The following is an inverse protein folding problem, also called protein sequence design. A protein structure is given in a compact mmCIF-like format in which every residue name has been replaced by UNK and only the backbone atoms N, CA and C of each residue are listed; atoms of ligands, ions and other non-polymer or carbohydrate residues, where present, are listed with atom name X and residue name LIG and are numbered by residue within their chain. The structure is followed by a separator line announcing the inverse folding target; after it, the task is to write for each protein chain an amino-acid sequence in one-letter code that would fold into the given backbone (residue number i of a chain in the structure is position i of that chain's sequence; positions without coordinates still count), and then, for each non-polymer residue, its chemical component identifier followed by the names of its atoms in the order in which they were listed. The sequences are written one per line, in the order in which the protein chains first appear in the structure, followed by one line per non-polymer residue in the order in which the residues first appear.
data_IF_248133393594
#
_entry.id   IF_248133393594
#
_cell.length_a   1.000
_cell.length_b   1.000
_cell.length_c   1.000
_cell.angle_alpha   90.00
_cell.angle_beta   90.00
_cell.angle_gamma   90.00
#
_symmetry.space_group_name_H-M   'P 1'
#
loop_
_entity.id
_entity.type
_entity.pdbx_description
1 polymer ?
#
# COMPACT_ATOMS: atom_id res chain seq x y z
N UNK A 1 27.06 -31.68 -51.82
CA UNK A 1 25.54 -32.32 -51.24
C UNK A 1 25.18 -30.42 -50.67
N UNK A 2 24.30 -30.04 -51.62
CA UNK A 2 23.62 -28.63 -51.51
C UNK A 2 22.66 -29.05 -50.49
N UNK A 3 22.79 -28.59 -48.95
CA UNK A 3 21.96 -28.62 -48.37
C UNK A 3 20.76 -26.74 -48.43
N UNK A 4 19.44 -27.61 -49.35
CA UNK A 4 18.90 -26.66 -49.25
C UNK A 4 18.06 -26.34 -48.10
N UNK A 5 18.50 -25.46 -47.32
CA UNK A 5 18.01 -24.65 -46.26
C UNK A 5 16.43 -24.26 -46.69
N UNK A 6 15.48 -24.85 -46.17
CA UNK A 6 14.25 -24.35 -45.88
C UNK A 6 13.67 -23.09 -45.14
N UNK A 7 14.55 -21.90 -46.01
CA UNK A 7 14.76 -20.50 -45.44
C UNK A 7 13.04 -20.43 -44.57
N UNK A 8 11.98 -20.63 -45.64
CA UNK A 8 10.37 -20.33 -44.99
C UNK A 8 10.04 -21.11 -44.03
N UNK A 9 11.04 -22.27 -43.80
CA UNK A 9 10.94 -23.04 -42.68
C UNK A 9 11.42 -22.42 -40.99
N UNK A 10 12.48 -21.77 -41.27
CA UNK A 10 13.48 -20.82 -40.25
C UNK A 10 12.37 -19.18 -40.14
N UNK A 11 11.71 -19.04 -40.96
CA UNK A 11 10.75 -17.94 -40.82
C UNK A 11 10.02 -17.80 -40.49
N UNK A 12 9.19 -19.08 -40.52
CA UNK A 12 7.93 -19.55 -39.87
C UNK A 12 8.30 -19.66 -38.29
N UNK A 13 9.41 -20.56 -38.19
CA UNK A 13 10.01 -20.66 -36.64
C UNK A 13 10.02 -19.61 -35.91
N UNK A 14 10.78 -18.89 -36.59
CA UNK A 14 10.84 -17.25 -35.66
C UNK A 14 9.85 -16.51 -35.29
N UNK A 15 8.60 -16.28 -36.45
CA UNK A 15 7.86 -15.96 -35.88
C UNK A 15 6.62 -16.69 -35.22
N UNK A 16 7.04 -17.66 -34.85
CA UNK A 16 6.34 -18.84 -33.55
C UNK A 16 7.00 -18.82 -32.45
N UNK A 17 8.18 -18.05 -32.81
CA UNK A 17 9.14 -17.68 -31.34
C UNK A 17 8.54 -16.64 -30.72
N UNK A 18 8.76 -15.81 -31.93
CA UNK A 18 8.46 -14.11 -31.61
C UNK A 18 6.59 -14.26 -30.82
N UNK A 19 5.68 -14.49 -31.48
CA UNK A 19 4.12 -14.50 -31.25
C UNK A 19 3.93 -15.53 -29.82
N UNK A 20 4.91 -16.44 -29.65
CA UNK A 20 4.94 -17.64 -28.27
C UNK A 20 5.37 -16.48 -27.31
N UNK A 21 6.18 -15.75 -27.65
CA UNK A 21 6.69 -14.52 -26.44
C UNK A 21 5.69 -13.70 -26.03
N UNK A 22 5.37 -12.90 -27.11
CA UNK A 22 4.35 -11.85 -26.73
C UNK A 22 2.78 -12.52 -25.86
N UNK A 23 2.45 -13.92 -26.31
CA UNK A 23 1.69 -14.27 -25.92
C UNK A 23 1.58 -15.00 -24.51
N UNK A 24 2.94 -15.53 -23.82
CA UNK A 24 3.56 -15.40 -22.43
C UNK A 24 3.45 -14.24 -22.23
N UNK A 25 4.08 -13.01 -22.22
CA UNK A 25 4.03 -11.52 -21.12
C UNK A 25 2.53 -11.22 -21.12
N UNK A 26 1.83 -11.81 -22.34
CA UNK A 26 0.45 -11.50 -22.45
C UNK A 26 -0.33 -12.11 -21.12
N UNK A 27 0.10 -13.21 -21.03
CA UNK A 27 -0.41 -14.33 -19.98
C UNK A 27 0.35 -14.08 -18.70
N UNK A 28 1.45 -13.65 -18.55
CA UNK A 28 1.92 -13.12 -17.22
C UNK A 28 1.19 -12.13 -16.70
N UNK A 29 1.41 -11.16 -17.36
CA UNK A 29 0.39 -9.44 -17.40
C UNK A 29 -1.35 -9.97 -16.35
N UNK A 30 -1.80 -11.06 -17.02
CA UNK A 30 -3.15 -11.18 -16.46
C UNK A 30 -2.66 -12.00 -15.35
N UNK A 31 -1.95 -12.81 -14.68
CA UNK A 31 -1.66 -13.46 -13.88
C UNK A 31 -1.81 -12.91 -12.62
N UNK A 32 -1.59 -11.80 -12.57
CA UNK A 32 -0.80 -10.44 -11.27
C UNK A 32 -2.66 -10.01 -10.84
N UNK A 33 -3.50 -10.90 -10.32
CA UNK A 33 -4.39 -10.12 -9.50
C UNK A 33 -6.00 -10.51 -9.76
N UNK A 34 -6.37 -11.82 -10.17
CA UNK A 34 -7.48 -12.12 -10.01
C UNK A 34 -7.86 -12.33 -8.70
N UNK A 35 -7.46 -11.82 -8.12
CA UNK A 35 -7.83 -11.76 -6.54
C UNK A 35 -9.02 -10.59 -6.95
N UNK A 36 -10.40 -10.69 -6.32
CA UNK A 36 -11.14 -9.62 -6.17
C UNK A 36 -11.09 -8.29 -5.47
N UNK A 37 -10.72 -7.54 -5.97
CA UNK A 37 -9.82 -6.50 -5.06
C UNK A 37 -11.24 -5.69 -4.71
N UNK A 38 -11.22 -5.37 -3.57
CA UNK A 38 -12.07 -3.74 -2.77
C UNK A 38 -11.20 -2.69 -3.46
N UNK A 39 -11.55 -1.83 -3.49
CA UNK A 39 -11.42 -0.31 -3.39
C UNK A 39 -11.89 0.63 -2.54
N UNK A 40 -10.93 0.93 -1.91
CA UNK A 40 -11.25 1.86 -0.65
C UNK A 40 -10.67 3.41 -0.76
N UNK A 41 -11.21 4.41 -0.11
CA UNK A 41 -10.52 5.72 -0.37
C UNK A 41 -10.14 6.43 0.85
N UNK A 42 -8.57 6.55 0.99
CA UNK A 42 -7.77 7.25 1.94
C UNK A 42 -7.95 8.34 2.26
N UNK A 43 -8.35 9.53 2.83
CA UNK A 43 -8.12 10.60 3.24
C UNK A 43 -6.59 10.95 4.00
N UNK A 44 -5.62 11.69 3.75
CA UNK A 44 -5.19 12.12 3.64
C UNK A 44 -4.86 13.34 5.07
N UNK A 45 -4.93 13.60 6.27
CA UNK A 45 -4.72 15.28 6.04
C UNK A 45 -3.42 15.60 7.02
N UNK A 46 -2.52 14.80 6.38
CA UNK A 46 -1.01 15.05 6.94
C UNK A 46 -0.46 15.26 5.43
N UNK A 47 1.16 15.16 5.40
CA UNK A 47 2.21 14.87 4.20
C UNK A 47 2.33 13.25 4.07
N UNK A 48 2.10 13.21 3.16
CA UNK A 48 2.11 11.29 2.58
C UNK A 48 3.55 11.11 1.93
N UNK A 49 4.53 11.78 2.91
CA UNK A 49 6.13 11.59 1.65
C UNK A 49 6.21 10.25 1.48
N UNK A 50 6.62 9.82 0.43
CA UNK A 50 7.44 8.58 0.16
C UNK A 50 6.84 7.88 -0.02
N UNK A 51 4.70 7.79 -0.65
CA UNK A 51 3.80 7.44 -0.70
C UNK A 51 3.57 7.58 -2.52
N UNK A 52 3.28 6.48 -3.44
CA UNK A 52 3.71 6.13 -4.56
C UNK A 52 2.27 5.45 -5.08
N UNK A 53 2.24 5.32 -6.13
CA UNK A 53 0.91 4.60 -7.09
C UNK A 53 2.12 3.32 -6.87
N UNK A 54 1.67 2.26 -6.37
CA UNK A 54 2.15 1.21 -6.64
C UNK A 54 2.49 0.73 -4.86
N UNK A 55 2.69 1.87 -4.00
CA UNK A 55 2.86 1.69 -2.42
C UNK A 55 2.34 0.24 -2.09
N UNK A 56 2.93 -0.31 -1.16
CA UNK A 56 1.90 -1.71 -0.33
C UNK A 56 0.60 -0.78 0.48
N UNK A 57 0.04 -1.73 0.64
CA UNK A 57 -0.67 -1.14 1.71
C UNK A 57 -1.07 -2.82 2.83
N UNK A 58 -0.68 -2.27 4.08
CA UNK A 58 -0.31 -3.22 5.21
C UNK A 58 -1.52 -3.41 6.19
N UNK A 59 -1.87 -4.53 6.33
CA UNK A 59 -2.59 -4.78 6.99
C UNK A 59 -2.69 -5.72 8.68
N UNK A 60 -1.76 -4.71 9.83
CA UNK A 60 -1.26 -5.71 10.76
C UNK A 60 0.08 -6.14 10.39
N UNK A 61 0.59 -4.96 9.36
CA UNK A 61 1.91 -5.21 8.76
C UNK A 61 2.33 -6.39 7.68
N UNK A 62 1.24 -7.05 7.70
CA UNK A 62 1.03 -8.30 6.19
C UNK A 62 0.64 -7.25 5.25
N UNK A 63 1.13 -7.31 3.87
CA UNK A 63 0.84 -7.05 2.85
C UNK A 63 -0.15 -7.56 2.20
N UNK A 64 -1.79 -6.52 2.21
CA UNK A 64 -2.64 -7.00 1.25
C UNK A 64 -3.27 -6.25 0.38
N UNK A 65 -2.62 -5.14 0.00
CA UNK A 65 -3.21 -4.77 -1.38
C UNK A 65 -2.11 -3.65 -1.75
N UNK A 66 -2.65 -2.52 -2.86
CA UNK A 66 -1.56 -1.92 -3.05
C UNK A 66 -1.81 -0.32 -3.57
N UNK A 67 -1.57 0.94 -3.60
CA UNK A 67 -2.06 2.11 -3.34
C UNK A 67 -2.39 1.92 -5.06
N UNK A 68 -3.88 2.14 -6.15
CA UNK A 68 -3.82 2.52 -7.08
C UNK A 68 -3.87 3.79 -7.82
N UNK A 69 -4.29 5.42 -6.90
CA UNK A 69 -3.76 6.51 -7.36
C UNK A 69 -3.76 7.31 -5.97
N UNK A 70 -2.82 8.67 -6.24
CA UNK A 70 -2.85 9.46 -5.01
C UNK A 70 -2.99 10.38 -5.99
N UNK A 71 -4.18 11.73 -5.26
CA UNK A 71 -4.61 12.89 -6.34
C UNK A 71 -4.63 13.56 -4.73
N UNK A 72 -4.24 14.82 -5.60
CA UNK A 72 -4.08 15.93 -4.23
C UNK A 72 -5.84 16.70 -4.10
N UNK A 73 -6.80 16.48 -2.97
CA UNK A 73 -7.95 17.44 -3.03
C UNK A 73 -8.35 18.80 -3.25
N UNK A 74 -9.22 18.77 -4.73
CA UNK A 74 -9.46 20.10 -5.02
C UNK A 74 -9.98 20.95 -3.48
N UNK A 75 -10.75 20.42 -2.86
CA UNK A 75 -11.44 20.92 -2.03
C UNK A 75 -10.56 21.05 -0.92
N UNK A 76 -9.41 20.83 -0.56
CA UNK A 76 -8.64 20.74 0.64
C UNK A 76 -7.66 20.80 -0.12
N UNK A 77 -6.47 21.62 -0.28
CA UNK A 77 -5.06 21.48 -0.57
C UNK A 77 -3.94 20.99 0.39
N UNK A 78 -4.65 20.95 1.69
CA UNK A 78 -3.95 20.06 2.62
C UNK A 78 -4.19 18.40 2.94
N UNK A 79 -5.17 18.25 2.18
CA UNK A 79 -5.60 16.69 2.05
C UNK A 79 -5.41 16.16 0.65
N UNK A 80 -4.74 14.61 0.89
CA UNK A 80 -4.13 13.87 -0.05
C UNK A 80 -5.43 12.86 -0.36
N UNK A 81 -5.78 12.49 -1.52
CA UNK A 81 -6.59 11.33 -1.44
C UNK A 81 -5.95 10.31 -2.28
N UNK A 82 -5.91 9.35 -1.17
CA UNK A 82 -5.30 7.87 -1.62
C UNK A 82 -6.06 7.05 -2.43
N UNK A 83 -6.24 6.31 -3.45
CA UNK A 83 -7.23 4.80 -3.56
C UNK A 83 -6.37 3.89 -3.16
N UNK A 84 -7.07 2.80 -2.80
CA UNK A 84 -6.16 1.47 -2.41
C UNK A 84 -7.09 0.38 -3.21
N UNK A 85 -6.34 -0.41 -3.17
CA UNK A 85 -6.90 -1.72 -3.86
C UNK A 85 -6.17 -2.95 -2.97
N UNK A 86 -7.40 -3.30 -2.24
CA UNK A 86 -7.26 -4.50 -0.60
C UNK A 86 -8.11 -5.79 -1.52
N UNK A 87 -7.53 -6.76 -0.87
CA UNK A 87 -7.92 -8.53 -0.93
C UNK A 87 -9.40 -8.38 -0.26
N UNK A 88 -10.50 -8.69 -1.16
CA UNK A 88 -11.86 -9.06 -0.71
C UNK A 88 -11.58 -9.68 0.28
N UNK A 89 -10.71 -10.49 1.13
CA UNK A 89 -10.51 -11.29 1.92
C UNK A 89 -10.57 -10.96 3.36
N UNK A 90 -9.89 -9.04 3.44
CA UNK A 90 -9.60 -8.27 3.96
C UNK A 90 -10.93 -7.84 4.51
N UNK A 91 -11.53 -7.68 5.59
CA UNK A 91 -12.58 -6.92 5.91
C UNK A 91 -12.56 -5.74 6.60
N UNK A 92 -11.94 -4.63 5.63
CA UNK A 92 -12.26 -3.31 6.95
C UNK A 92 -13.62 -3.12 7.78
N UNK A 93 -12.96 -2.00 8.59
CA UNK A 93 -14.06 -1.24 9.46
C UNK A 93 -14.03 -0.21 9.06
N UNK A 94 -15.02 0.62 9.62
CA UNK A 94 -14.89 1.98 9.81
C UNK A 94 -14.02 2.51 11.28
N UNK A 95 -13.29 1.98 12.09
CA UNK A 95 -12.94 1.91 13.10
C UNK A 95 -11.02 1.47 12.72
N UNK A 96 -11.16 1.09 11.40
CA UNK A 96 -9.69 0.47 10.76
C UNK A 96 -8.86 2.03 10.80
N UNK A 97 -7.64 2.04 11.88
CA UNK A 97 -6.62 2.86 11.98
C UNK A 97 -6.01 3.09 10.55
N UNK A 98 -5.95 4.08 10.06
CA UNK A 98 -5.32 4.32 9.15
C UNK A 98 -3.88 5.21 9.33
N UNK A 99 -2.60 4.78 8.77
CA UNK A 99 -1.20 5.27 8.86
C UNK A 99 -0.68 5.40 7.75
N UNK A 100 0.52 5.67 8.13
CA UNK A 100 2.11 6.17 6.93
C UNK A 100 2.76 5.07 7.91
N UNK A 101 3.82 4.11 7.21
CA UNK A 101 5.15 3.24 7.81
C UNK A 101 5.70 3.69 6.48
N UNK A 102 7.15 3.83 7.06
CA UNK A 102 8.20 4.07 6.34
C UNK A 102 8.80 2.38 6.39
N UNK A 103 8.86 1.48 5.42
CA UNK A 103 9.67 0.78 4.74
C UNK A 103 11.59 0.66 5.03
N UNK A 104 11.82 0.32 5.46
CA UNK A 104 13.25 0.68 5.87
C UNK A 104 14.08 1.85 6.32
N UNK A 105 14.92 1.84 5.32
CA UNK A 105 15.89 3.71 5.43
C UNK A 105 16.00 4.08 4.30
N UNK A 106 15.10 3.39 2.95
CA UNK A 106 15.25 4.10 2.22
C UNK A 106 13.98 5.09 1.75
N UNK A 107 12.92 5.35 2.81
CA UNK A 107 11.87 6.54 2.33
C UNK A 107 11.10 5.78 1.68
N UNK A 108 10.80 4.75 1.19
CA UNK A 108 9.69 3.91 0.91
C UNK A 108 8.53 4.04 1.81
N UNK A 109 7.14 4.55 1.83
CA UNK A 109 6.21 4.81 2.43
C UNK A 109 4.96 3.61 2.29
N UNK A 110 4.43 2.99 3.33
CA UNK A 110 3.30 2.13 2.89
C UNK A 110 2.09 2.70 3.49
N UNK A 111 1.16 2.22 2.97
CA UNK A 111 -0.16 2.51 3.82
C UNK A 111 -0.41 1.62 4.70
N UNK A 112 0.03 1.75 6.23
CA UNK A 112 -0.49 0.68 7.65
C UNK A 112 -2.02 0.83 7.42
N UNK A 113 -2.65 0.10 7.88
CA UNK A 113 -3.94 -0.43 8.55
C UNK A 113 -3.96 -1.57 9.79
N UNK A 114 -4.44 -0.55 10.61
CA UNK A 114 -4.33 -1.66 11.75
C UNK A 114 -5.75 -1.18 12.86
N UNK A 115 -5.83 -2.38 13.35
CA UNK A 115 -7.11 -2.66 13.67
C UNK A 115 -8.54 -3.42 13.19
N UNK A 116 -9.49 -2.61 13.63
CA UNK A 116 -10.96 -2.91 13.68
C UNK A 116 -11.52 -3.74 14.61
N UNK A 117 -12.51 -3.19 15.10
CA UNK A 117 -13.39 -3.89 16.67
C UNK A 117 -13.66 -5.62 15.81
N UNK A 118 -14.01 -5.96 16.25
CA UNK A 118 -15.08 -7.43 16.18
C UNK A 118 -16.33 -7.29 15.99
N UNK A 119 -17.05 -6.27 16.90
CA UNK A 119 -18.05 -5.60 17.06
C UNK A 119 -19.02 -4.71 15.47
N UNK A 120 -17.99 -4.08 14.89
CA UNK A 120 -18.42 -3.27 13.99
C UNK A 120 -18.76 -3.86 12.49
N UNK A 121 -19.65 -3.88 11.58
CA UNK A 121 -20.13 -4.13 10.48
C UNK A 121 -18.93 -3.76 9.04
N UNK A 122 -18.60 -4.65 8.67
CA UNK A 122 -17.44 -4.66 7.55
C UNK A 122 -17.99 -3.39 6.46
N UNK A 123 -16.86 -2.51 6.19
CA UNK A 123 -17.33 -1.86 5.29
C UNK A 123 -17.71 -2.40 4.09
N UNK A 124 -18.49 -2.38 3.24
CA UNK A 124 -18.89 -2.72 1.67
C UNK A 124 -18.11 -2.12 0.77
N UNK A 125 -17.44 -2.75 -0.01
CA UNK A 125 -17.24 -2.07 -1.27
C UNK A 125 -17.78 -1.92 -2.22
N UNK A 126 -18.17 -0.32 -2.59
CA UNK A 126 -18.61 0.02 -3.79
C UNK A 126 -18.07 0.12 -4.90
N UNK A 127 -18.10 -0.51 -6.14
CA UNK A 127 -17.09 0.09 -7.13
C UNK A 127 -17.49 1.49 -7.77
N UNK A 128 -19.14 2.13 -7.34
CA UNK A 128 -19.53 3.43 -7.90
C UNK A 128 -19.29 4.02 -7.16
N UNK A 129 -18.80 3.88 -5.41
CA UNK A 129 -18.53 4.51 -4.27
C UNK A 129 -17.79 4.36 -3.36
N UNK A 130 -16.46 4.33 -3.59
CA UNK A 130 -15.43 3.47 -2.81
C UNK A 130 -15.69 4.18 -1.26
N UNK A 131 -15.82 2.91 0.01
CA UNK A 131 -16.07 4.10 1.16
C UNK A 131 -14.86 4.40 1.61
N UNK A 132 -14.76 5.27 2.41
CA UNK A 132 -14.00 6.52 2.63
C UNK A 132 -13.16 5.96 4.10
N UNK A 133 -12.05 5.83 4.34
CA UNK A 133 -11.49 5.89 5.74
C UNK A 133 -10.35 7.41 5.59
N UNK A 134 -10.60 7.96 6.91
CA UNK A 134 -10.00 8.95 7.15
C UNK A 134 -8.90 8.69 7.74
N UNK A 135 -7.40 8.78 7.06
CA UNK A 135 -6.26 8.73 8.24
C UNK A 135 -5.71 9.49 9.10
N UNK A 136 -5.71 8.53 10.66
CA UNK A 136 -5.16 9.40 11.67
C UNK A 136 -3.68 9.89 11.19
N UNK A 137 -3.19 11.17 11.79
CA UNK A 137 -2.06 11.74 11.27
C UNK A 137 -1.47 10.83 12.03
N UNK A 138 -0.39 10.20 11.29
CA UNK A 138 0.73 9.81 11.82
C UNK A 138 1.39 9.77 13.30
N UNK A 139 1.59 9.54 14.44
CA UNK A 139 1.54 9.40 15.63
C UNK A 139 2.96 9.24 15.68
N UNK A 140 3.38 10.16 14.90
CA UNK A 140 5.05 10.81 15.26
C UNK A 140 4.93 11.23 16.61
N UNK A 141 3.61 11.09 17.56
CA UNK A 141 3.66 11.30 18.95
C UNK A 141 4.43 10.64 19.93
N UNK A 142 3.67 9.39 19.14
CA UNK A 142 4.73 7.89 20.23
C UNK A 142 6.16 7.95 20.70
N UNK A 143 6.87 8.98 19.48
CA UNK A 143 8.36 8.98 19.88
C UNK A 143 8.63 9.96 20.64
N UNK A 144 8.05 10.89 20.55
CA UNK A 144 7.98 12.32 21.56
C UNK A 144 7.55 12.06 22.75
N UNK A 145 6.22 11.19 23.17
CA UNK A 145 5.88 10.68 24.49
C UNK A 145 7.49 9.87 24.97
N UNK A 146 7.80 8.87 24.22
CA UNK A 146 8.36 8.02 25.14
C UNK A 146 9.89 8.76 25.37
N UNK A 147 10.31 9.58 24.40
CA UNK A 147 11.27 10.42 25.01
C UNK A 147 11.24 11.58 26.24
N UNK A 148 10.22 12.07 26.32
CA UNK A 148 9.65 13.01 27.65
C UNK A 148 9.70 11.80 29.15
N UNK A 149 9.06 10.47 28.41
CA UNK A 149 9.29 9.55 29.59
C UNK A 149 10.56 9.64 30.26
N UNK A 150 10.94 9.24 29.12
CA UNK A 150 12.79 8.67 29.48
C UNK A 150 13.25 10.27 30.44
N UNK A 151 13.75 11.37 29.80
CA UNK A 151 13.80 12.41 30.61
C UNK A 151 13.21 12.57 31.48
N UNK A 152 12.07 12.08 31.98
CA UNK A 152 11.31 12.46 33.29
C UNK A 152 12.38 11.41 34.12
N UNK A 153 12.18 10.06 33.87
CA UNK A 153 12.92 9.38 34.81
C UNK A 153 14.26 9.71 34.95
N UNK A 154 15.46 10.41 34.03
CA UNK A 154 16.61 10.90 34.06
C UNK A 154 16.12 11.90 35.07
N UNK A 155 15.46 13.48 35.48
CA UNK A 155 15.08 14.24 36.33
C UNK A 155 15.04 13.32 37.58
N UNK A 156 13.98 12.47 37.72
CA UNK A 156 13.76 11.54 39.27
C UNK A 156 15.51 10.94 40.06
N UNK A 157 15.97 10.29 39.19
CA UNK A 157 17.30 9.49 39.10
C UNK A 157 18.22 10.75 39.78
N UNK A 158 18.19 11.91 38.93
CA UNK A 158 19.31 12.98 39.60
C UNK A 158 18.98 13.49 40.93
N UNK A 159 17.25 14.21 41.21
CA UNK A 159 16.77 14.33 42.34
C UNK A 159 17.11 13.60 43.64
N UNK A 160 16.96 12.25 43.32
CA UNK A 160 17.61 11.04 44.55
C UNK A 160 18.98 10.76 44.75
N UNK A 161 19.70 10.90 44.01
CA UNK A 161 21.38 11.24 44.00
C UNK A 161 22.30 12.59 44.74
N UNK A 162 20.96 13.44 44.52
CA UNK A 162 21.45 15.06 45.17
C UNK A 162 20.83 15.15 46.72
N UNK A 163 20.59 14.32 47.61
CA UNK A 163 19.98 13.78 48.84
C UNK A 163 21.30 13.31 49.65
#
# INVERSE_FOLDING_TARGET
METKANYTLVGLFTIAIVAAAFGFVYWFQHIDGTGERAVYRVLFSSSVSGLRTGSAVLFNGIRVGEVTSLNLSTENPNQVSAMIAVDKTVKLRPDTRVGIEFQGLTGIAAVALNGGSPGEPPLQPSATKPPTLNASPASTQDVTQGAREVLQRIDDFIEVLSC
#
